data_IF_012319196133
#
_entry.id   IF_012319196133
#
_cell.length_a   1.000
_cell.length_b   1.000
_cell.length_c   1.000
_cell.angle_alpha   90.00
_cell.angle_beta   90.00
_cell.angle_gamma   90.00
#
_symmetry.space_group_name_H-M   'P 1'
#
loop_
_entity.id
_entity.type
_entity.pdbx_description
1 polymer ?
#
# COMPACT_ATOMS: atom_id res chain seq x y z
N UNK A 1 -19.42 13.87 14.24
CA UNK A 1 -18.55 14.99 13.16
C UNK A 1 -17.21 14.43 13.52
N UNK A 2 -16.81 14.94 14.59
CA UNK A 2 -15.36 14.62 14.68
C UNK A 2 -14.51 13.24 14.36
N UNK A 3 -15.11 12.10 14.49
CA UNK A 3 -14.62 10.58 14.10
C UNK A 3 -14.79 10.97 12.30
N UNK A 4 -15.18 11.23 11.92
CA UNK A 4 -15.85 11.01 10.04
C UNK A 4 -14.38 12.32 9.68
N UNK A 5 -14.25 13.42 10.31
CA UNK A 5 -12.96 14.17 9.94
C UNK A 5 -11.99 13.27 10.19
N UNK A 6 -11.61 13.00 11.15
CA UNK A 6 -10.26 12.07 11.71
C UNK A 6 -10.39 10.82 10.21
N UNK A 7 -11.18 10.13 10.07
CA UNK A 7 -11.63 9.46 9.17
C UNK A 7 -11.55 9.46 8.32
N UNK A 8 -11.71 10.55 7.36
CA UNK A 8 -11.59 11.34 5.85
C UNK A 8 -10.16 11.56 5.61
N UNK A 9 -8.95 12.18 6.72
CA UNK A 9 -7.92 12.54 6.84
C UNK A 9 -7.32 10.58 6.74
N UNK A 10 -7.47 10.00 7.49
CA UNK A 10 -7.17 8.65 7.39
C UNK A 10 -7.24 8.06 6.40
N UNK A 11 -7.65 7.83 5.78
CA UNK A 11 -8.44 7.51 4.26
C UNK A 11 -7.83 8.22 3.16
N UNK A 12 -7.38 9.87 3.28
CA UNK A 12 -5.98 9.97 2.41
C UNK A 12 -5.06 9.24 2.42
N UNK A 13 -4.61 9.43 3.98
CA UNK A 13 -3.33 8.71 4.20
C UNK A 13 -3.13 7.64 3.42
N UNK A 14 -3.89 6.26 3.99
CA UNK A 14 -4.18 5.02 3.49
C UNK A 14 -3.93 5.12 1.33
N UNK A 15 -4.87 6.12 1.02
CA UNK A 15 -4.76 6.19 -0.11
C UNK A 15 -3.44 6.33 -1.16
N UNK A 16 -2.78 7.52 -0.29
CA UNK A 16 -1.36 7.91 -0.65
C UNK A 16 -0.16 6.81 -0.49
N UNK A 17 -0.50 5.97 0.84
CA UNK A 17 0.44 4.68 1.11
C UNK A 17 0.31 4.03 0.18
N UNK A 18 -1.16 3.35 -0.21
CA UNK A 18 -1.61 2.20 -1.22
C UNK A 18 -0.91 2.47 -2.59
N UNK A 19 -0.94 3.73 -2.85
CA UNK A 19 -0.15 4.15 -4.12
C UNK A 19 0.68 3.80 -3.99
N UNK A 20 1.63 4.33 -3.20
CA UNK A 20 2.85 4.61 -3.31
C UNK A 20 3.92 3.18 -3.34
N UNK A 21 2.81 1.98 -2.13
CA UNK A 21 3.58 0.79 -2.15
C UNK A 21 2.60 -0.25 -4.12
N UNK A 22 2.14 0.50 -4.29
CA UNK A 22 1.75 -0.69 -5.88
C UNK A 22 2.52 0.28 -6.94
N UNK A 23 3.13 1.67 -6.93
CA UNK A 23 3.81 2.04 -8.00
C UNK A 23 5.48 1.25 -7.36
N UNK A 24 6.23 1.21 -6.37
CA UNK A 24 7.19 0.61 -5.94
C UNK A 24 7.38 -0.33 -6.36
N UNK A 25 6.10 -1.56 -6.00
CA UNK A 25 6.27 -2.44 -6.61
C UNK A 25 6.17 -3.24 -7.97
N UNK A 26 5.65 -2.22 -8.97
CA UNK A 26 5.84 -2.07 -10.32
C UNK A 26 7.18 -1.59 -10.67
N UNK A 27 8.34 -1.22 -9.81
CA UNK A 27 9.62 -0.81 -10.75
C UNK A 27 10.16 -2.21 -10.51
N UNK A 28 10.50 -2.54 -12.37
CA UNK A 28 11.61 -3.48 -12.38
C UNK A 28 12.65 -3.72 -11.78
N UNK A 29 12.82 -4.95 -11.10
CA UNK A 29 14.20 -5.59 -10.35
C UNK A 29 15.32 -5.00 -11.21
N UNK A 30 15.77 -4.90 -12.24
CA UNK A 30 16.48 -5.03 -13.15
C UNK A 30 16.86 -3.23 -12.95
N UNK A 31 15.71 -2.75 -13.86
CA UNK A 31 15.59 -1.01 -13.45
C UNK A 31 16.40 -0.66 -11.91
N UNK A 32 15.71 -0.94 -10.94
CA UNK A 32 15.54 -0.56 -9.45
C UNK A 32 17.09 -0.82 -9.34
N UNK A 33 18.20 -1.79 -9.49
CA UNK A 33 19.63 -2.34 -9.52
C UNK A 33 20.20 -1.20 -9.94
N UNK A 34 19.87 -1.14 -11.43
CA UNK A 34 20.83 0.17 -12.38
C UNK A 34 20.53 1.36 -11.86
N UNK A 35 19.68 1.53 -11.36
CA UNK A 35 19.05 3.10 -10.73
C UNK A 35 19.23 3.63 -9.13
N UNK A 36 20.13 2.65 -8.39
CA UNK A 36 19.80 2.55 -7.12
C UNK A 36 20.60 3.95 -6.76
N UNK A 37 21.02 4.85 -7.37
CA UNK A 37 21.52 6.41 -6.75
C UNK A 37 20.31 6.69 -6.97
N UNK A 38 19.60 6.63 -7.80
CA UNK A 38 18.70 7.94 -7.62
C UNK A 38 17.59 7.59 -6.45
N UNK A 39 17.49 6.49 -6.30
CA UNK A 39 16.41 6.06 -4.73
C UNK A 39 17.53 6.48 -3.59
N UNK A 40 18.49 6.93 -3.34
CA UNK A 40 19.39 7.40 -2.53
C UNK A 40 18.97 8.13 -1.77
N UNK A 41 18.44 9.01 -1.90
CA UNK A 41 17.81 10.21 -1.17
C UNK A 41 16.97 9.95 -0.14
N UNK A 42 16.18 8.81 0.14
CA UNK A 42 15.82 7.75 1.05
C UNK A 42 16.53 7.46 1.98
N UNK A 43 18.14 7.42 1.64
CA UNK A 43 19.05 7.05 2.64
C UNK A 43 19.49 7.71 3.32
N UNK A 44 19.57 8.90 3.61
CA UNK A 44 20.26 10.24 4.21
C UNK A 44 19.52 10.76 5.17
N UNK A 45 18.13 10.41 5.35
CA UNK A 45 17.22 11.28 6.39
C UNK A 45 16.91 10.26 7.37
N UNK A 46 17.43 8.81 7.59
CA UNK A 46 16.58 8.06 8.38
C UNK A 46 14.69 8.26 7.85
N UNK A 47 15.10 8.54 5.67
CA UNK A 47 13.45 8.34 5.53
C UNK A 47 12.62 7.41 6.52
N UNK A 48 12.78 6.36 6.61
CA UNK A 48 11.74 5.16 6.56
C UNK A 48 12.07 4.69 7.78
N UNK A 49 13.14 5.28 8.86
CA UNK A 49 12.69 5.10 10.07
C UNK A 49 11.48 5.29 10.80
N UNK A 50 10.68 6.60 10.66
CA UNK A 50 9.39 6.60 10.86
C UNK A 50 8.53 7.36 9.96
N UNK A 51 7.50 6.39 9.38
CA UNK A 51 6.78 7.14 8.15
C UNK A 51 5.95 7.62 8.31
N UNK A 52 6.00 9.04 7.77
CA UNK A 52 4.22 10.07 8.24
C UNK A 52 3.45 9.74 6.60
N UNK A 53 2.39 10.81 6.74
CA UNK A 53 1.55 10.75 6.11
C UNK A 53 2.64 11.99 4.98
N UNK A 54 3.03 12.79 5.48
CA UNK A 54 4.11 13.47 4.44
C UNK A 54 5.17 12.70 3.83
N UNK A 55 6.43 11.84 4.47
CA UNK A 55 6.92 10.85 3.27
C UNK A 55 6.43 9.79 2.55
N UNK A 56 4.83 9.52 3.18
CA UNK A 56 4.39 8.81 1.85
C UNK A 56 4.44 9.54 1.19
N UNK A 57 3.70 10.55 1.12
CA UNK A 57 3.43 11.71 0.13
C UNK A 57 5.02 12.18 -1.13
N UNK A 58 6.02 12.22 -0.46
CA UNK A 58 7.18 12.59 -0.96
C UNK A 58 7.46 11.13 -1.77
N UNK A 59 7.29 9.96 -1.39
CA UNK A 59 7.49 9.20 -1.90
C UNK A 59 6.95 8.81 -3.02
N UNK A 60 5.42 8.95 -3.11
CA UNK A 60 4.49 8.69 -3.72
C UNK A 60 4.92 10.17 -5.26
N UNK A 61 5.38 11.00 -5.08
CA UNK A 61 5.48 11.97 -6.14
C UNK A 61 6.61 11.77 -6.93
N UNK A 62 7.61 11.45 -5.98
CA UNK A 62 9.18 10.75 -6.73
C UNK A 62 8.36 9.88 -7.22
N UNK A 63 7.95 8.53 -7.23
CA UNK A 63 8.03 7.23 -7.89
C UNK A 63 6.81 7.83 -9.48
N UNK A 64 6.15 8.69 -9.08
CA UNK A 64 5.04 9.26 -10.15
C UNK A 64 5.76 10.33 -11.11
N UNK A 65 6.84 11.00 -10.61
CA UNK A 65 7.62 11.40 -11.37
C UNK A 65 8.38 10.41 -12.36
N UNK A 66 8.71 9.47 -11.98
CA UNK A 66 9.54 8.50 -12.63
C UNK A 66 8.70 7.73 -13.92
N UNK A 67 7.97 7.41 -13.17
CA UNK A 67 6.50 7.10 -14.59
C UNK A 67 6.12 7.89 -15.39
N UNK A 68 6.10 8.93 -14.74
CA UNK A 68 5.50 9.89 -16.08
C UNK A 68 7.36 10.50 -16.77
N UNK A 69 8.33 10.14 -16.27
CA UNK A 69 9.44 10.33 -17.20
C UNK A 69 9.54 9.15 -18.26
N UNK A 70 8.72 7.89 -18.04
CA UNK A 70 9.02 7.03 -19.07
C UNK A 70 10.33 6.84 -19.02
N UNK A 71 10.86 6.19 -17.85
CA UNK A 71 12.20 6.30 -17.69
C UNK A 71 12.50 4.17 -17.63
N UNK A 72 11.09 3.48 -17.85
CA UNK A 72 10.83 2.02 -17.71
C UNK A 72 9.58 2.03 -18.22
N UNK A 73 9.57 0.51 -18.78
CA UNK A 73 8.24 -0.33 -18.49
C UNK A 73 7.47 -0.80 -17.16
N UNK A 74 6.44 -0.43 -16.47
CA UNK A 74 6.01 -1.03 -15.90
C UNK A 74 5.82 -2.30 -15.91
N UNK A 75 5.72 -3.17 -14.78
CA UNK A 75 5.79 -4.69 -14.64
C UNK A 75 4.05 -4.96 -15.13
N UNK A 76 3.22 -4.06 -14.82
CA UNK A 76 1.80 -3.90 -15.42
C UNK A 76 1.55 -3.09 -16.06
N UNK A 77 1.35 -2.83 -18.12
CA UNK A 77 0.65 -1.67 -18.78
C UNK A 77 -0.33 -2.08 -18.14
N UNK A 78 -1.19 -1.05 -17.66
CA UNK A 78 -2.57 -0.72 -17.09
C UNK A 78 -2.72 0.59 -17.30
N UNK A 79 -4.06 1.31 -17.03
CA UNK A 79 -4.56 2.79 -17.13
C UNK A 79 -5.03 2.82 -15.62
N UNK A 80 -4.41 2.06 -14.82
CA UNK A 80 -4.23 1.82 -13.18
C UNK A 80 -2.98 3.22 -13.33
N UNK A 81 -1.89 2.66 -14.08
CA UNK A 81 -0.55 3.62 -13.92
C UNK A 81 -0.70 4.97 -14.20
N UNK A 82 -1.25 5.12 -14.91
CA UNK A 82 -2.13 6.52 -15.77
C UNK A 82 -3.01 7.17 -14.96
N UNK A 83 -3.94 7.14 -14.31
CA UNK A 83 -4.56 7.13 -13.23
C UNK A 83 -3.34 7.30 -11.97
N UNK A 84 -2.29 6.73 -11.16
CA UNK A 84 -1.53 6.43 -10.49
C UNK A 84 -0.83 7.81 -10.64
N UNK A 85 -0.21 8.17 -12.21
CA UNK A 85 0.39 8.75 -12.08
C UNK A 85 -0.12 10.48 -12.55
N UNK A 86 -1.60 10.85 -12.12
CA UNK A 86 -1.98 11.65 -12.64
C UNK A 86 -2.28 12.60 -11.13
N UNK A 87 -1.78 14.41 -11.86
CA UNK A 87 -1.41 15.02 -11.17
C UNK A 87 -2.93 15.84 -10.60
N UNK A 88 -4.29 15.46 -11.60
CA UNK A 88 -4.88 15.30 -9.94
C UNK A 88 -5.60 14.71 -8.63
N UNK A 89 -5.00 13.66 -8.87
CA UNK A 89 -5.04 12.39 -7.52
C UNK A 89 -3.83 13.43 -6.49
N UNK A 90 -2.40 13.29 -7.00
CA UNK A 90 -0.65 14.09 -6.06
C UNK A 90 -1.77 15.05 -5.95
N UNK A 91 -2.51 16.18 -6.36
CA UNK A 91 -3.09 17.68 -5.64
C UNK A 91 -4.00 17.33 -4.59
N UNK A 92 -4.85 17.07 -4.72
CA UNK A 92 -6.15 16.38 -3.52
C UNK A 92 -5.12 15.44 -2.70
N UNK A 93 -4.30 14.85 -2.33
CA UNK A 93 -3.38 14.50 -1.49
C UNK A 93 -2.63 15.22 -0.89
N UNK A 94 -2.23 16.20 -1.85
CA UNK A 94 -1.62 17.03 -1.14
C UNK A 94 -2.72 18.73 -0.61
N UNK A 95 -3.53 18.37 -0.64
CA UNK A 95 -4.48 19.32 -0.07
C UNK A 95 -4.66 18.50 1.10
N UNK A 96 -5.04 17.40 1.29
CA UNK A 96 -5.83 16.59 2.28
C UNK A 96 -4.43 16.30 3.23
N UNK A 97 -3.13 16.28 3.10
CA UNK A 97 -2.17 16.49 3.92
C UNK A 97 -2.04 18.08 4.36
N UNK A 98 -2.13 18.92 3.68
CA UNK A 98 -1.78 20.24 4.29
C UNK A 98 -2.90 20.65 4.83
N UNK A 99 -4.45 20.36 5.20
CA UNK A 99 -5.23 20.04 6.11
C UNK A 99 -4.80 19.44 7.04
N UNK A 100 -4.60 18.32 6.87
CA UNK A 100 -4.17 17.56 8.48
C UNK A 100 -2.98 18.63 9.25
N UNK A 101 -1.90 19.27 8.66
CA UNK A 101 -1.02 19.87 9.03
C UNK A 101 -1.08 21.29 9.57
N UNK A 102 -2.39 22.09 8.63
CA UNK A 102 -2.43 23.49 9.89
C UNK A 102 -3.65 23.24 10.61
N UNK A 103 -3.80 21.98 11.19
CA UNK A 103 -4.91 21.39 12.13
C UNK A 103 -3.66 20.58 13.22
N UNK A 104 -2.67 20.69 12.68
CA UNK A 104 -2.34 19.61 13.48
C UNK A 104 -0.58 19.23 14.22
N UNK A 105 -1.44 19.96 15.10
CA UNK A 105 -0.62 19.33 16.68
C UNK A 105 -1.42 18.18 17.38
N UNK A 106 -2.45 17.79 16.86
CA UNK A 106 -3.07 16.70 17.21
C UNK A 106 -4.40 16.44 16.58
N UNK A 107 -5.24 15.27 16.71
CA UNK A 107 -6.47 15.04 16.42
C UNK A 107 -7.23 16.11 16.17
N UNK A 108 -8.21 16.72 15.38
CA UNK A 108 -9.33 17.23 15.37
C UNK A 108 -9.99 16.70 16.52
N UNK A 109 -10.51 18.04 17.41
CA UNK A 109 -11.37 17.14 18.41
C UNK A 109 -12.23 18.56 18.42
N UNK A 110 -12.83 19.57 17.63
CA UNK A 110 -13.79 20.31 18.06
C UNK A 110 -14.69 20.02 16.78
N UNK A 111 -16.14 20.10 17.08
CA UNK A 111 -16.73 19.87 15.67
C UNK A 111 -17.20 20.76 14.93
N UNK A 112 -16.89 22.25 15.16
CA UNK A 112 -16.44 23.32 14.21
C UNK A 112 -15.73 23.20 13.20
N UNK A 113 -14.19 22.63 13.61
CA UNK A 113 -12.83 22.45 13.01
C UNK A 113 -13.23 21.27 11.90
N UNK A 114 -14.08 20.07 12.07
CA UNK A 114 -14.10 18.50 11.85
C UNK A 114 -15.77 19.18 11.16
N UNK A 115 -15.83 19.98 11.07
CA UNK A 115 -17.29 20.04 9.47
C UNK A 115 -16.41 20.94 9.14
N UNK A 116 -15.59 21.50 9.18
CA UNK A 116 -15.11 22.53 8.04
C UNK A 116 -14.06 21.66 7.30
N UNK A 117 -13.18 20.60 7.69
CA UNK A 117 -12.09 19.51 7.18
C UNK A 117 -13.17 18.89 6.57
N UNK A 118 -14.00 18.19 6.61
CA UNK A 118 -15.06 17.67 5.84
C UNK A 118 -15.91 18.62 4.98
N UNK A 119 -16.30 19.71 4.72
CA UNK A 119 -16.92 20.08 3.86
C UNK A 119 -15.93 20.04 2.99
N UNK A 120 -14.62 20.14 3.09
CA UNK A 120 -13.15 20.82 2.19
C UNK A 120 -12.87 19.34 1.61
N UNK A 121 -13.01 18.07 2.41
CA UNK A 121 -12.22 16.97 1.74
C UNK A 121 -12.61 15.79 1.53
N UNK A 122 -14.35 16.20 1.60
CA UNK A 122 -15.22 14.98 1.28
C UNK A 122 -15.60 15.30 -0.48
N UNK A 123 -15.80 16.70 -0.99
CA UNK A 123 -15.57 16.77 -2.52
C UNK A 123 -13.79 16.20 -3.05
N UNK A 124 -13.39 16.30 -2.33
CA UNK A 124 -11.40 15.52 -2.90
C UNK A 124 -11.89 14.45 -2.99
N UNK A 125 -12.19 14.09 -2.04
CA UNK A 125 -12.40 12.49 -2.11
C UNK A 125 -12.84 11.59 -2.93
N UNK A 126 -14.13 12.37 -3.28
CA UNK A 126 -14.53 11.81 -4.29
C UNK A 126 -14.18 12.07 -5.34
N UNK A 127 -13.95 12.99 -5.77
CA UNK A 127 -12.92 12.96 -7.41
C UNK A 127 -11.56 12.62 -7.09
N UNK A 128 -10.62 12.04 -5.75
CA UNK A 128 -9.89 11.09 -5.74
C UNK A 128 -10.03 9.30 -6.72
N UNK A 129 -11.54 9.39 -5.73
CA UNK A 129 -12.11 7.33 -5.98
C UNK A 129 -12.56 7.33 -7.39
N UNK A 130 -13.56 8.32 -8.12
CA UNK A 130 -13.40 8.38 -9.32
C UNK A 130 -12.23 8.77 -9.94
N UNK A 131 -11.58 8.95 -9.71
CA UNK A 131 -9.94 8.95 -10.51
C UNK A 131 -9.14 7.88 -10.27
N UNK A 132 -9.60 7.08 -9.54
CA UNK A 132 -8.55 5.63 -9.66
C UNK A 132 -9.59 4.05 -10.00
N UNK A 133 -10.36 4.92 -10.89
CA UNK A 133 -11.64 3.69 -10.92
C UNK A 133 -11.21 2.18 -11.40
N UNK A 134 -10.34 2.20 -12.20
CA UNK A 134 -9.46 1.05 -12.68
C UNK A 134 -8.81 0.24 -11.46
N UNK A 135 -8.68 0.38 -10.28
CA UNK A 135 -8.66 -0.17 -9.08
C UNK A 135 -9.82 -1.68 -8.75
N UNK A 136 -11.00 -1.06 -9.20
CA UNK A 136 -12.35 -2.03 -9.79
C UNK A 136 -12.45 -3.27 -10.01
N UNK A 137 -11.21 -3.06 -11.22
CA UNK A 137 -10.38 -4.14 -11.97
C UNK A 137 -9.68 -5.28 -11.65
N UNK A 138 -9.38 -4.35 -10.59
CA UNK A 138 -7.88 -5.71 -9.73
C UNK A 138 -8.68 -6.06 -8.37
N UNK A 139 -7.92 -6.97 -7.81
CA UNK A 139 -8.34 -7.84 -6.86
C UNK A 139 -7.05 -8.10 -5.85
N UNK A 140 -7.06 -8.33 -4.99
CA UNK A 140 -5.71 -8.34 -3.61
C UNK A 140 -5.79 -9.77 -3.26
N UNK A 141 -5.06 -10.57 -3.86
CA UNK A 141 -5.25 -11.98 -3.36
C UNK A 141 -3.65 -12.11 -2.27
N UNK A 142 -4.04 -13.35 -1.52
CA UNK A 142 -2.92 -13.25 -0.28
C UNK A 142 -2.54 -15.06 -0.70
N UNK A 143 -1.61 -15.61 -1.13
CA UNK A 143 -1.02 -16.36 -1.48
C UNK A 143 -1.00 -17.56 -0.48
N UNK A 144 -1.79 -18.94 -0.16
CA UNK A 144 -1.48 -19.18 1.60
C UNK A 144 -0.73 -20.64 1.37
N UNK A 145 -0.77 -21.19 0.24
CA UNK A 145 -0.35 -22.42 -0.25
C UNK A 145 0.83 -22.85 -1.12
N UNK A 146 1.35 -24.04 -1.46
CA UNK A 146 1.70 -24.08 -3.00
C UNK A 146 1.14 -24.48 -3.60
N UNK A 147 1.34 -24.48 -4.94
CA UNK A 147 0.93 -24.57 -6.46
C UNK A 147 0.25 -26.30 -6.19
N UNK A 148 -0.38 -26.45 -7.38
CA UNK A 148 -0.29 -28.18 -7.31
C UNK A 148 -0.72 -27.81 -8.84
N UNK A 149 0.02 -28.83 -9.36
CA UNK A 149 -0.37 -28.90 -11.25
C UNK A 149 -1.81 -29.62 -11.58
N UNK A 150 -2.87 -28.92 -12.78
CA UNK A 150 -3.50 -29.19 -13.41
C UNK A 150 -3.10 -30.16 -14.19
N UNK A 151 -4.66 -31.24 -14.49
CA UNK A 151 -4.62 -32.00 -15.48
C UNK A 151 -3.99 -31.53 -16.94
N UNK A 152 -3.90 -30.24 -17.31
CA UNK A 152 -3.80 -29.50 -18.58
C UNK A 152 -2.21 -28.58 -18.00
N UNK A 153 -1.57 -28.81 -16.84
CA UNK A 153 -0.48 -27.83 -17.41
C UNK A 153 -0.32 -26.65 -16.61
N UNK A 154 -1.84 -26.13 -16.31
CA UNK A 154 -1.53 -24.95 -15.41
C UNK A 154 -1.29 -25.01 -13.67
N UNK A 155 -1.02 -24.41 -13.22
CA UNK A 155 -0.65 -24.56 -11.83
C UNK A 155 -1.81 -23.54 -11.46
N UNK A 156 -2.35 -24.19 -10.04
CA UNK A 156 -3.61 -24.14 -9.21
C UNK A 156 -3.52 -23.72 -7.90
N UNK A 157 -3.49 -22.49 -7.19
CA UNK A 157 -3.39 -22.39 -5.97
C UNK A 157 -4.20 -21.77 -4.91
N UNK A 158 -4.16 -21.77 -3.78
CA UNK A 158 -5.11 -21.26 -3.07
C UNK A 158 -4.88 -20.08 -2.73
N UNK A 159 -5.94 -19.27 -2.14
CA UNK A 159 -5.71 -18.14 -2.51
C UNK A 159 -6.90 -16.87 -1.11
N UNK A 160 -6.36 -16.02 -0.73
CA UNK A 160 -7.27 -15.16 0.35
C UNK A 160 -7.63 -14.53 -0.83
N UNK A 161 -8.66 -13.89 -1.23
CA UNK A 161 -9.07 -12.56 -1.73
C UNK A 161 -9.53 -11.27 -0.88
N UNK A 162 -8.83 -10.70 -0.47
CA UNK A 162 -9.33 -9.39 0.46
C UNK A 162 -10.30 -8.29 -0.50
N UNK A 163 -11.33 -8.35 0.47
CA UNK A 163 -12.65 -7.74 -0.36
C UNK A 163 -13.30 -6.86 1.27
N UNK A 164 -12.62 -5.58 0.74
CA UNK A 164 -12.72 -4.46 1.55
C UNK A 164 -12.60 -5.04 3.25
N UNK A 165 -13.11 -3.76 3.93
CA UNK A 165 -12.81 -3.63 5.29
C UNK A 165 -13.37 -5.01 6.07
N UNK A 166 -14.17 -5.75 5.65
CA UNK A 166 -14.47 -7.18 6.40
C UNK A 166 -13.12 -7.77 6.92
N UNK A 167 -13.62 -8.44 7.81
CA UNK A 167 -12.10 -9.26 8.86
C UNK A 167 -12.17 -10.87 8.19
N UNK A 168 -13.48 -11.04 7.38
CA UNK A 168 -13.70 -12.86 7.13
C UNK A 168 -12.98 -12.84 5.36
N UNK A 169 -11.88 -13.52 5.57
CA UNK A 169 -11.42 -13.89 4.24
C UNK A 169 -12.08 -14.60 3.73
N UNK A 170 -11.99 -14.47 2.16
CA UNK A 170 -12.95 -15.33 1.27
C UNK A 170 -11.85 -16.54 0.75
N UNK A 171 -11.58 -17.26 0.63
CA UNK A 171 -10.90 -18.46 0.13
C UNK A 171 -11.40 -18.50 -1.25
N UNK A 172 -10.55 -18.66 -1.77
CA UNK A 172 -10.36 -19.03 -3.60
C UNK A 172 -9.85 -19.47 -4.05
N UNK A 173 -9.54 -20.41 -5.14
CA UNK A 173 -8.45 -21.25 -6.05
C UNK A 173 -8.19 -19.99 -6.97
N UNK A 174 -6.94 -19.68 -7.07
CA UNK A 174 -6.02 -19.52 -8.21
C UNK A 174 -5.40 -20.17 -9.36
N UNK A 175 -5.90 -19.72 -10.35
CA UNK A 175 -5.35 -20.95 -11.77
C UNK A 175 -4.46 -19.99 -12.81
N UNK A 176 -3.29 -20.24 -12.87
CA UNK A 176 -2.63 -19.08 -13.19
C UNK A 176 -1.27 -20.14 -13.97
N UNK A 177 -0.42 -19.25 -15.33
CA UNK A 177 0.56 -20.19 -16.02
C UNK A 177 1.55 -20.48 -15.05
N UNK A 178 2.10 -18.96 -14.05
CA UNK A 178 3.46 -19.22 -13.74
C UNK A 178 3.16 -19.90 -11.73
N UNK A 179 3.93 -19.92 -11.16
CA UNK A 179 4.12 -20.20 -9.81
C UNK A 179 4.17 -19.13 -8.98
N UNK A 180 3.12 -18.68 -8.01
CA UNK A 180 2.92 -17.49 -7.16
C UNK A 180 3.98 -17.72 -5.90
N UNK A 181 4.38 -16.55 -5.36
CA UNK A 181 5.06 -16.77 -4.44
C UNK A 181 4.51 -17.16 -3.01
N UNK A 182 4.26 -18.39 -2.70
CA UNK A 182 3.60 -18.34 -1.13
C UNK A 182 3.68 -17.27 -0.13
N UNK A 183 2.56 -17.06 0.71
CA UNK A 183 2.56 -15.95 1.60
C UNK A 183 2.82 -14.55 1.12
N UNK A 184 2.56 -14.30 0.01
CA UNK A 184 2.86 -13.09 -0.68
C UNK A 184 1.38 -12.22 -1.14
N UNK A 185 1.31 -11.00 -1.02
CA UNK A 185 0.59 -10.54 -1.57
C UNK A 185 0.23 -10.37 -3.43
N UNK A 186 -0.69 -9.73 -3.88
CA UNK A 186 -0.64 -10.09 -5.24
C UNK A 186 -2.07 -9.08 -5.41
N UNK A 187 -1.99 -8.04 -6.70
CA UNK A 187 -2.91 -7.51 -7.13
C UNK A 187 -2.60 -7.64 -8.87
N UNK A 188 -4.45 -8.45 -8.91
CA UNK A 188 -4.39 -9.37 -9.95
C UNK A 188 -5.67 -8.63 -10.60
N UNK A 189 -5.39 -8.48 -11.72
CA UNK A 189 -6.79 -8.21 -12.53
C UNK A 189 -6.61 -9.42 -13.73
N UNK A 190 -8.16 -10.03 -13.59
CA UNK A 190 -8.67 -11.02 -13.93
C UNK A 190 -8.84 -11.02 -15.36
N UNK A 191 -9.52 -9.59 -15.59
CA UNK A 191 -9.59 -9.36 -17.32
C UNK A 191 -8.71 -9.57 -18.60
N UNK A 192 -7.38 -9.33 -18.25
CA UNK A 192 -6.27 -8.93 -19.26
C UNK A 192 -4.84 -10.27 -18.46
N UNK A 193 -5.39 -10.67 -17.00
CA UNK A 193 -4.41 -11.30 -16.20
C UNK A 193 -3.18 -10.84 -16.02
N UNK A 194 -3.25 -9.68 -15.65
CA UNK A 194 -2.08 -8.71 -15.02
C UNK A 194 -2.11 -8.77 -13.79
N UNK A 195 -0.58 -9.21 -13.03
CA UNK A 195 -0.10 -9.58 -12.02
C UNK A 195 0.84 -9.24 -11.57
N UNK A 196 0.98 -8.13 -10.52
CA UNK A 196 1.69 -7.63 -9.81
C UNK A 196 2.02 -8.33 -8.11
N UNK A 197 3.41 -8.42 -7.77
CA UNK A 197 3.69 -8.92 -6.70
C UNK A 197 3.88 -7.61 -5.95
N UNK A 198 2.94 -7.51 -4.50
CA UNK A 198 2.78 -6.59 -4.08
C UNK A 198 4.55 -6.54 -2.97
N UNK A 199 4.83 -5.31 -2.72
CA UNK A 199 6.30 -5.44 -2.18
C UNK A 199 5.98 -6.15 -0.53
N UNK A 200 6.62 -7.13 -0.20
CA UNK A 200 6.56 -7.32 1.20
C UNK A 200 6.94 -7.40 2.61
N UNK A 201 8.29 -5.51 2.51
CA UNK A 201 8.89 -5.70 3.17
C UNK A 201 8.01 -4.26 3.69
N UNK A 202 6.83 -3.77 2.59
CA UNK A 202 6.47 -2.54 3.04
C UNK A 202 4.38 -3.24 3.54
N UNK A 203 4.20 -4.34 2.99
CA UNK A 203 3.08 -4.50 3.41
C UNK A 203 2.56 -6.27 3.60
N UNK A 204 2.18 -6.41 4.70
CA UNK A 204 2.20 -7.58 5.46
C UNK A 204 0.61 -7.84 5.18
N UNK A 205 -0.12 -9.30 5.12
CA UNK A 205 -1.30 -9.77 5.34
C UNK A 205 -0.67 -11.11 6.68
N UNK A 206 -1.40 -10.90 7.55
CA UNK A 206 -1.34 -11.74 8.57
C UNK A 206 -2.53 -12.64 9.39
N UNK A 207 -2.75 -13.68 10.03
CA UNK A 207 -3.84 -14.48 10.34
C UNK A 207 -3.68 -13.79 12.29
N UNK A 208 -4.27 -13.29 12.98
CA UNK A 208 -4.35 -12.84 13.95
C UNK A 208 -5.19 -13.18 15.12
N UNK A 209 -5.45 -13.86 14.56
CA UNK A 209 -6.36 -15.49 15.68
C UNK A 209 -6.71 -16.33 14.46
N UNK A 210 -6.12 -17.16 15.02
CA UNK A 210 -6.22 -18.98 14.75
C UNK A 210 -7.62 -19.56 14.20
N UNK A 211 -8.44 -19.08 15.83
CA UNK A 211 -9.39 -19.56 15.80
C UNK A 211 -10.55 -19.31 15.87
N UNK A 212 -10.76 -17.53 15.71
CA UNK A 212 -11.87 -16.94 14.92
C UNK A 212 -11.57 -16.93 13.34
N UNK A 213 -10.28 -17.16 12.75
CA UNK A 213 -9.67 -17.01 11.51
C UNK A 213 -9.66 -15.37 11.16
N UNK A 214 -9.65 -14.39 11.59
CA UNK A 214 -9.35 -13.11 11.61
C UNK A 214 -7.86 -12.92 10.91
N UNK A 215 -8.07 -12.06 9.95
CA UNK A 215 -6.46 -11.74 9.12
C UNK A 215 -6.74 -10.51 9.07
N UNK A 216 -6.03 -9.39 9.02
CA UNK A 216 -5.34 -8.55 9.40
C UNK A 216 -4.46 -7.63 8.32
N UNK A 217 -4.40 -6.79 7.51
CA UNK A 217 -3.75 -6.04 6.82
C UNK A 217 -2.73 -4.72 7.57
N UNK A 218 -1.70 -5.15 7.66
CA UNK A 218 -0.51 -4.57 8.15
C UNK A 218 0.49 -3.63 7.21
N UNK A 219 0.70 -2.50 7.18
CA UNK A 219 1.68 -1.68 6.41
C UNK A 219 2.77 -0.86 7.19
N UNK A 220 4.04 -1.20 6.94
CA UNK A 220 5.42 -0.18 7.42
C UNK A 220 5.07 0.78 8.44
N UNK A 221 5.91 1.11 9.23
CA UNK A 221 5.47 2.79 9.66
C UNK A 221 6.91 3.27 10.06
N UNK A 222 7.83 2.12 10.40
CA UNK A 222 9.01 2.76 10.67
C UNK A 222 9.60 1.87 11.55
N UNK A 223 11.23 1.71 11.98
CA UNK A 223 11.72 0.72 12.53
C UNK A 223 12.23 1.48 13.75
N UNK A 224 12.80 0.94 14.73
CA UNK A 224 13.37 1.41 15.85
C UNK A 224 14.63 0.21 16.79
N UNK A 225 15.58 1.05 17.31
CA UNK A 225 16.50 -0.01 17.38
C UNK A 225 16.06 -0.41 19.04
N UNK A 226 16.24 -1.67 19.20
CA UNK A 226 15.37 -2.77 20.38
C UNK A 226 17.28 -3.03 20.87
N UNK A 227 17.16 -3.66 21.60
CA UNK A 227 18.00 -3.94 23.03
C UNK A 227 19.25 -4.92 21.55
N UNK A 228 18.70 -5.89 21.32
CA UNK A 228 19.62 -6.73 20.53
C UNK A 228 19.54 -6.47 18.77
N UNK A 229 18.45 -5.89 18.41
CA UNK A 229 18.30 -6.20 17.11
C UNK A 229 17.47 -4.67 16.79
N UNK A 230 17.81 -4.43 15.32
CA UNK A 230 16.85 -3.72 14.56
C UNK A 230 15.39 -4.04 14.48
N UNK A 231 14.07 -3.49 14.77
CA UNK A 231 13.13 -3.92 14.41
C UNK A 231 12.00 -3.40 13.47
N UNK A 232 11.24 -3.65 12.45
CA UNK A 232 10.35 -3.34 11.45
C UNK A 232 9.41 -3.11 12.30
N UNK A 233 8.22 -2.11 12.28
CA UNK A 233 6.97 -1.62 12.90
C UNK A 233 6.28 -1.77 11.85
N UNK A 234 5.53 -2.83 12.31
CA UNK A 234 4.08 -2.37 11.13
C UNK A 234 2.96 -2.44 11.78
N UNK A 235 2.19 -1.30 11.32
CA UNK A 235 0.24 -0.50 11.92
C UNK A 235 -0.27 -1.14 10.98
N UNK A 236 -1.70 -2.21 11.89
CA UNK A 236 -2.76 -2.37 11.39
C UNK A 236 -4.02 -1.24 11.46
N UNK A 237 -4.27 -0.83 9.79
CA UNK A 237 -4.45 -0.15 9.38
C UNK A 237 -6.20 0.00 9.78
N UNK A 238 -6.71 -1.22 9.69
CA UNK A 238 -8.48 -1.32 10.33
C UNK A 238 -8.41 -1.27 11.47
N UNK A 239 -7.19 -1.50 12.42
CA UNK A 239 -7.67 -1.09 14.09
C UNK A 239 -8.16 -1.70 14.78
N UNK A 240 -8.13 -3.15 13.94
CA UNK A 240 -8.55 -4.15 14.79
C UNK A 240 -7.88 -5.13 15.47
N UNK A 241 -6.32 -4.63 15.62
CA UNK A 241 -5.22 -5.65 15.80
C UNK A 241 -4.08 -4.13 16.42
N UNK A 242 -3.29 -4.68 17.28
CA UNK A 242 -1.87 -4.61 17.86
C UNK A 242 -1.14 -4.40 16.78
N UNK A 243 -0.18 -3.30 16.37
CA UNK A 243 0.99 -3.14 15.67
C UNK A 243 1.79 -4.66 16.24
N UNK A 244 2.37 -4.66 14.96
CA UNK A 244 3.50 -5.93 15.60
C UNK A 244 5.11 -5.07 14.68
N UNK A 245 5.71 -5.72 15.28
CA UNK A 245 7.35 -6.06 14.93
C UNK A 245 7.86 -7.13 14.70
N UNK A 246 8.91 -7.22 13.58
CA UNK A 246 9.44 -7.95 12.83
C UNK A 246 11.13 -7.44 13.31
N UNK A 247 12.21 -8.87 13.82
CA UNK A 247 13.30 -8.73 13.61
C UNK A 247 13.67 -8.14 12.43
N UNK A 248 14.63 -7.06 11.98
CA UNK A 248 15.42 -6.95 11.00
C UNK A 248 16.79 -6.84 10.82
N UNK A 249 18.18 -7.95 10.66
CA UNK A 249 18.95 -8.10 10.76
C UNK A 249 19.83 -6.84 10.36
N UNK A 250 19.74 -6.15 9.51
CA UNK A 250 19.74 -4.61 8.62
C UNK A 250 19.17 -4.28 8.04
N UNK A 251 18.31 -2.62 8.53
CA UNK A 251 17.40 -2.01 7.52
C UNK A 251 18.19 -1.43 6.36
N UNK A 252 18.09 -2.85 5.41
CA UNK A 252 19.05 -1.70 4.05
C UNK A 252 17.83 -1.22 3.83
N UNK A 253 18.40 -0.03 3.76
CA UNK A 253 17.63 1.26 2.47
C UNK A 253 16.79 1.01 1.03
N UNK A 254 17.31 -0.48 1.09
CA UNK A 254 16.59 -1.12 -0.20
C UNK A 254 15.07 -1.85 0.07
N UNK A 255 14.32 -0.83 -0.20
CA UNK A 255 12.77 -1.37 0.28
C UNK A 255 12.17 -1.63 -1.35
N UNK A 256 13.52 -2.43 -1.70
CA UNK A 256 12.71 -3.38 -2.82
C UNK A 256 13.77 -4.78 -2.80
#
# INVERSE_FOLDING_TARGET
>A
TVQKANAYLKLFEFVTLFNSIVLISAIPEDYYEENKNTFIWTKHDNFYSFMTFGKWLKLYEFLRNIYSAHEFNPIIESELFEQLCSKKIFNSLNIAKNARNEDAHGPITNEFEAEEVINHLKPLLYDTFDSLTSYSDFKLYYIIGKFERTENGSLKQDVIMLNGPCAQPIYRELIYDKELDAYSLYLFNPLNEELLKINDKLMKFKQTDRIKNQWALFIYSGWEHAENSNQAIYKCYQQTEKDFVVPIESFSNDIK
#
